data_IF_539103951121
#
_entry.id   IF_539103951121
#
_cell.length_a   1.000
_cell.length_b   1.000
_cell.length_c   1.000
_cell.angle_alpha   90.00
_cell.angle_beta   90.00
_cell.angle_gamma   90.00
#
_symmetry.space_group_name_H-M   'P 1'
#
loop_
_entity.id
_entity.type
_entity.pdbx_description
1 polymer ?
#
# COMPACT_ATOMS: atom_id res chain seq x y z
N UNK A 1 -12.29 7.36 8.52
CA UNK A 1 -12.22 5.89 9.05
C UNK A 1 -10.84 5.82 10.07
N UNK A 2 -10.86 5.23 11.57
CA UNK A 2 -9.49 4.99 11.89
C UNK A 2 -9.46 3.49 12.22
N UNK A 3 -8.29 2.49 11.76
CA UNK A 3 -8.36 1.39 12.15
C UNK A 3 -7.05 0.45 12.82
N UNK A 4 -7.64 0.74 14.14
CA UNK A 4 -6.38 0.52 14.98
C UNK A 4 -5.45 -0.55 15.12
N UNK A 5 -4.49 0.24 14.87
CA UNK A 5 -2.99 -0.45 14.21
C UNK A 5 -2.84 -0.48 12.89
N UNK A 6 -3.15 0.54 11.95
CA UNK A 6 -3.25 0.61 10.63
C UNK A 6 -2.89 1.87 10.74
N UNK A 7 -2.13 2.78 10.01
CA UNK A 7 -1.41 4.17 9.80
C UNK A 7 -1.63 4.80 8.49
N UNK A 8 -3.23 5.01 9.09
CA UNK A 8 -3.04 6.23 7.95
C UNK A 8 -4.50 7.24 8.38
N UNK A 9 -4.42 8.42 7.45
CA UNK A 9 -3.41 8.74 6.59
C UNK A 9 -2.37 8.80 7.15
N UNK A 10 -1.16 7.96 6.11
CA UNK A 10 0.33 8.19 6.51
C UNK A 10 0.70 9.38 6.03
N UNK A 11 1.63 9.93 7.03
CA UNK A 11 2.38 10.87 7.02
C UNK A 11 3.66 11.22 6.75
N UNK A 12 3.96 10.31 6.22
CA UNK A 12 6.02 9.81 5.95
C UNK A 12 6.40 9.78 7.23
N UNK A 13 6.00 9.55 8.39
CA UNK A 13 7.14 9.93 9.90
C UNK A 13 7.57 8.35 9.53
N UNK A 14 7.21 7.10 8.91
CA UNK A 14 7.23 5.56 9.71
C UNK A 14 7.75 5.19 8.10
N UNK A 15 8.80 4.46 8.14
CA UNK A 15 9.35 3.64 7.07
C UNK A 15 8.46 2.93 6.54
N UNK A 16 8.36 2.47 5.16
CA UNK A 16 7.08 2.17 4.65
C UNK A 16 7.16 0.99 3.23
N UNK A 17 7.00 -0.26 3.19
CA UNK A 17 6.75 -0.72 1.52
C UNK A 17 5.53 -0.26 0.80
N UNK A 18 5.67 -0.30 -0.31
CA UNK A 18 4.55 0.19 -1.24
C UNK A 18 5.00 -0.66 -2.56
N UNK A 19 3.73 -1.11 -2.80
CA UNK A 19 3.38 -1.56 -4.17
C UNK A 19 2.68 -1.19 -5.04
N UNK A 20 2.15 -0.75 -6.59
CA UNK A 20 0.88 -0.90 -7.29
C UNK A 20 1.09 -1.84 -7.73
N UNK A 21 -0.63 -2.58 -7.38
CA UNK A 21 -0.97 -3.56 -8.62
C UNK A 21 -2.77 -3.50 -8.89
N UNK A 22 -3.18 -3.83 -9.64
CA UNK A 22 -4.55 -4.79 -9.66
C UNK A 22 -5.41 -2.84 -9.62
N UNK A 23 -4.68 -2.02 -10.23
CA UNK A 23 -5.40 -0.79 -10.18
C UNK A 23 -5.08 -0.04 -8.75
N UNK A 24 -4.71 -0.42 -8.05
CA UNK A 24 -4.87 0.01 -6.29
C UNK A 24 -3.06 -0.29 -5.83
N UNK A 25 -3.43 0.60 -4.79
CA UNK A 25 -2.00 0.86 -4.17
C UNK A 25 -1.72 -0.02 -2.49
N UNK A 26 -0.87 -0.52 -2.14
CA UNK A 26 -1.09 -1.55 -1.04
C UNK A 26 0.78 -0.53 -0.47
N UNK A 27 0.03 -0.55 0.68
CA UNK A 27 1.28 0.19 1.33
C UNK A 27 1.28 -0.38 2.93
N UNK A 28 2.21 -0.88 3.41
CA UNK A 28 2.29 -1.41 4.62
C UNK A 28 3.72 -0.82 5.69
N UNK A 29 3.41 0.04 6.26
CA UNK A 29 4.24 1.12 7.49
C UNK A 29 4.62 0.48 8.50
N UNK A 30 5.86 0.42 8.93
CA UNK A 30 6.61 -0.44 9.99
C UNK A 30 5.73 -0.42 11.58
N UNK A 31 5.67 -1.34 11.69
CA UNK A 31 4.60 -1.56 12.97
C UNK A 31 2.93 -1.73 13.09
N UNK A 32 2.84 -1.77 11.37
CA UNK A 32 1.13 -2.03 11.26
C UNK A 32 0.63 -3.11 11.64
N UNK A 33 -0.03 -3.43 11.70
CA UNK A 33 -0.77 -4.47 11.92
C UNK A 33 -1.98 -5.12 10.34
N UNK A 34 -1.70 -4.01 10.16
CA UNK A 34 -2.59 -4.18 8.43
C UNK A 34 -1.73 -3.86 7.30
N UNK A 35 -2.09 -3.93 6.55
CA UNK A 35 -1.42 -3.33 4.74
C UNK A 35 -3.02 -1.97 4.10
N UNK A 36 -2.63 -1.26 4.30
CA UNK A 36 -3.33 0.11 3.68
C UNK A 36 -3.64 -0.65 1.95
N UNK A 37 -4.81 -0.28 1.71
CA UNK A 37 -5.54 -0.74 0.44
C UNK A 37 -5.91 0.54 -0.65
N UNK A 38 -5.29 1.16 -1.46
CA UNK A 38 -5.58 2.52 -1.70
C UNK A 38 -5.82 2.26 -3.48
N UNK A 39 -6.95 3.44 -3.56
CA UNK A 39 -7.67 3.37 -5.43
C UNK A 39 -6.01 3.55 -6.01
N UNK A 40 -5.91 3.40 -7.29
CA UNK A 40 -4.80 3.83 -8.21
C UNK A 40 -3.68 4.10 -7.66
N UNK A 41 -2.64 4.55 -8.51
CA UNK A 41 -1.28 4.91 -7.91
C UNK A 41 -1.07 6.02 -6.75
N UNK A 42 -0.82 5.73 -5.63
CA UNK A 42 -0.19 6.83 -4.95
C UNK A 42 0.90 6.97 -4.90
N UNK A 43 1.18 8.40 -5.03
CA UNK A 43 2.50 9.51 -5.03
C UNK A 43 2.23 10.11 -3.82
N UNK A 44 3.35 9.76 -2.43
CA UNK A 44 3.39 10.51 -1.59
C UNK A 44 4.51 11.01 -1.44
N UNK A 45 4.69 12.63 -1.51
CA UNK A 45 5.97 13.33 -1.33
C UNK A 45 6.96 12.82 -0.71
N UNK A 46 7.91 12.21 -0.27
CA UNK A 46 9.47 12.47 0.39
C UNK A 46 10.33 11.49 0.41
N UNK A 47 11.41 11.43 0.13
CA UNK A 47 12.67 10.65 0.12
C UNK A 47 12.52 9.47 0.07
N UNK A 48 12.78 9.05 -0.90
CA UNK A 48 13.30 7.66 -1.30
C UNK A 48 14.03 7.68 -2.12
N UNK A 49 15.46 6.77 -2.66
CA UNK A 49 15.76 6.53 -4.14
C UNK A 49 15.27 6.05 -4.68
N UNK A 50 14.13 6.31 -5.78
CA UNK A 50 13.65 5.72 -6.47
C UNK A 50 14.39 5.11 -7.80
N UNK A 51 14.52 3.70 -7.76
CA UNK A 51 16.29 3.52 -8.73
C UNK A 51 14.97 3.18 -10.38
N UNK A 52 13.49 2.74 -10.19
CA UNK A 52 13.33 2.82 -11.35
C UNK A 52 11.54 3.12 -10.84
N UNK A 53 10.64 3.80 -11.53
CA UNK A 53 9.27 3.84 -11.50
C UNK A 53 8.38 3.61 -12.42
N UNK A 54 7.58 3.11 -12.74
CA UNK A 54 6.74 2.53 -13.96
C UNK A 54 5.26 2.48 -13.75
N UNK A 55 4.39 3.75 -13.43
CA UNK A 55 3.25 3.91 -13.57
C UNK A 55 2.21 3.86 -14.45
N UNK A 56 1.16 3.56 -13.93
CA UNK A 56 -0.06 2.90 -15.40
C UNK A 56 -0.73 4.11 -14.58
N UNK A 57 -1.63 4.92 -15.86
CA UNK A 57 -2.18 5.83 -15.32
C UNK A 57 -3.60 5.51 -14.88
N UNK A 58 -4.47 6.06 -14.07
CA UNK A 58 -3.91 7.34 -13.09
C UNK A 58 -3.32 7.33 -12.46
N UNK A 59 -2.46 8.51 -12.34
CA UNK A 59 -1.53 8.17 -11.27
C UNK A 59 -2.27 9.71 -10.14
N UNK A 60 -2.19 9.24 -8.83
CA UNK A 60 -3.42 10.19 -7.74
C UNK A 60 -2.05 10.64 -6.86
N UNK A 61 -1.99 11.99 -6.79
CA UNK A 61 -0.79 12.59 -6.12
C UNK A 61 -1.72 12.57 -4.48
N UNK A 62 -1.10 12.64 -3.73
CA UNK A 62 -1.12 13.03 -2.12
C UNK A 62 -2.27 12.02 -1.21
N UNK A 63 -2.62 11.99 -0.24
CA UNK A 63 -3.56 11.08 0.66
C UNK A 63 -4.36 10.33 -0.13
N UNK A 64 -4.54 9.22 -0.37
CA UNK A 64 -5.86 8.53 -1.43
C UNK A 64 -6.71 8.10 0.17
N UNK A 65 -7.95 7.65 -0.58
CA UNK A 65 -8.97 7.26 0.62
C UNK A 65 -8.86 5.53 0.85
N UNK A 66 -8.68 5.06 1.70
CA UNK A 66 -8.53 3.66 2.05
C UNK A 66 -9.73 3.33 1.67
N UNK A 67 -9.50 2.32 1.09
CA UNK A 67 -10.65 1.35 0.05
C UNK A 67 -10.73 -0.14 0.99
N UNK A 68 -9.53 -0.50 1.44
CA UNK A 68 -9.69 -1.99 2.17
C UNK A 68 -8.64 -1.99 3.25
N UNK A 69 -8.06 -3.45 3.96
CA UNK A 69 -6.85 -3.14 4.68
C UNK A 69 -7.05 -4.47 4.99
N UNK A 70 -5.79 -5.32 4.62
CA UNK A 70 -5.05 -6.55 4.82
C UNK A 70 -4.50 -6.98 6.13
N UNK A 71 -5.16 -7.87 6.65
CA UNK A 71 -4.44 -8.07 8.41
C UNK A 71 -3.13 -8.38 7.59
N UNK A 72 -1.60 -7.89 8.20
CA UNK A 72 -0.72 -8.28 8.17
C UNK A 72 0.21 -9.76 8.70
N UNK A 73 0.74 -10.23 8.07
CA UNK A 73 1.72 -11.87 9.06
C UNK A 73 3.17 -11.79 8.77
N UNK A 74 3.90 -10.61 8.87
CA UNK A 74 5.11 -10.58 8.88
C UNK A 74 5.48 -9.39 8.97
N UNK A 75 6.68 -9.04 8.58
CA UNK A 75 7.15 -8.01 8.26
C UNK A 75 7.11 -7.02 7.25
N UNK A 76 7.12 -5.40 7.70
CA UNK A 76 6.65 -4.60 6.44
C UNK A 76 7.59 -4.06 5.38
N UNK A 77 9.08 -5.00 5.75
CA UNK A 77 10.52 -4.78 4.52
C UNK A 77 10.05 -6.60 3.56
N UNK A 78 9.04 -6.83 3.69
CA UNK A 78 9.08 -8.45 3.30
C UNK A 78 8.01 -7.84 1.88
N UNK A 79 8.91 -7.31 1.11
CA UNK A 79 8.09 -7.23 -0.21
C UNK A 79 7.66 -8.27 -1.07
N UNK A 80 8.03 -9.57 -0.74
CA UNK A 80 7.71 -10.70 -1.68
C UNK A 80 6.33 -10.90 -1.04
N UNK A 81 6.13 -11.41 0.21
CA UNK A 81 5.02 -11.30 0.98
C UNK A 81 4.01 -10.18 0.89
N UNK A 82 4.51 -8.78 0.67
CA UNK A 82 3.74 -7.52 0.41
C UNK A 82 3.13 -7.84 -1.06
N UNK A 83 3.87 -8.70 -1.99
CA UNK A 83 3.28 -8.65 -3.53
C UNK A 83 2.17 -9.49 -3.55
N UNK A 84 2.15 -11.10 -2.37
CA UNK A 84 1.47 -12.11 -2.53
C UNK A 84 0.12 -11.75 -1.70
N UNK A 85 0.02 -10.78 -0.73
CA UNK A 85 -1.03 -10.25 -0.24
C UNK A 85 -1.97 -9.33 -1.32
N UNK A 86 -1.23 -8.69 -1.93
CA UNK A 86 -1.42 -7.80 -2.98
C UNK A 86 -2.61 -8.74 -3.78
N UNK A 87 -1.73 -10.28 -4.50
CA UNK A 87 -2.50 -10.85 -5.11
C UNK A 87 -3.78 -11.56 -4.62
N UNK A 88 -3.54 -11.90 -3.48
CA UNK A 88 -4.83 -12.73 -2.58
C UNK A 88 -5.67 -11.82 -2.48
N UNK A 89 -5.42 -10.94 -2.10
CA UNK A 89 -6.60 -9.53 -1.65
C UNK A 89 -7.29 -9.51 -3.28
N UNK A 90 -6.70 -9.69 -4.51
CA UNK A 90 -7.45 -9.16 -5.54
C UNK A 90 -7.93 -10.05 -5.97
N UNK A 91 -7.98 -11.28 -5.93
CA UNK A 91 -8.59 -12.53 -6.20
C UNK A 91 -9.64 -13.06 -5.13
N UNK A 92 -9.60 -12.55 -3.95
CA UNK A 92 -11.05 -12.43 -3.12
C UNK A 92 -11.85 -11.36 -3.55
N UNK A 93 -11.67 -10.26 -4.17
CA UNK A 93 -12.07 -9.15 -4.36
C UNK A 93 -12.92 -9.20 -6.04
N UNK A 94 -12.58 -10.30 -6.62
CA UNK A 94 -12.76 -10.27 -8.11
C UNK A 94 -12.07 -9.49 -9.26
N UNK A 95 -10.73 -8.43 -8.87
CA UNK A 95 -10.71 -8.12 -9.47
C UNK A 95 -8.88 -8.29 -10.17
N UNK A 96 -8.71 -9.56 -10.19
CA UNK A 96 -7.81 -10.62 -10.51
C UNK A 96 -8.00 -10.44 -11.98
#
# INVERSE_FOLDING_TARGET
MSIKGLTHPYDGATACSRIYRHGHTFRWAKGDRYVAVMRGTCVEQRRFLIIQDRLRPPVLEGPQPLVDAIPAAGDWSDTDLLRTLADLWARRSGRG
#
